data_IF_854308801561
#
_entry.id   IF_854308801561
#
_cell.length_a   1.000
_cell.length_b   1.000
_cell.length_c   1.000
_cell.angle_alpha   90.00
_cell.angle_beta   90.00
_cell.angle_gamma   90.00
#
_symmetry.space_group_name_H-M   'P 1'
#
loop_
_entity.id
_entity.type
_entity.pdbx_description
1 polymer ?
#
# COMPACT_ATOMS: atom_id res chain seq x y z
N UNK A 1 -32.12 -36.34 3.28
CA UNK A 1 -31.68 -34.98 2.46
C UNK A 1 -30.12 -34.88 2.36
N UNK A 2 -29.82 -34.37 1.55
CA UNK A 2 -28.56 -34.09 1.36
C UNK A 2 -28.07 -32.69 1.61
N UNK A 3 -27.97 -32.03 2.52
CA UNK A 3 -27.74 -31.02 2.69
C UNK A 3 -26.69 -30.51 1.86
N UNK A 4 -26.36 -29.82 0.60
CA UNK A 4 -25.66 -29.55 -0.49
C UNK A 4 -24.85 -28.32 -0.04
N UNK A 5 -23.41 -28.10 0.47
CA UNK A 5 -23.27 -26.51 0.56
C UNK A 5 -22.87 -25.88 -0.22
N UNK A 6 -23.12 -24.56 0.12
CA UNK A 6 -23.50 -23.45 -0.90
C UNK A 6 -21.98 -23.16 -1.78
N UNK A 7 -21.95 -23.54 -2.63
CA UNK A 7 -20.37 -23.30 -3.44
C UNK A 7 -20.72 -21.70 -3.86
N UNK A 8 -19.06 -21.00 -2.41
CA UNK A 8 -18.63 -20.06 -2.30
C UNK A 8 -17.77 -19.89 -3.79
N UNK A 9 -17.68 -19.96 -5.26
CA UNK A 9 -17.01 -19.94 -6.39
C UNK A 9 -17.67 -18.93 -7.48
N UNK A 10 -17.86 -17.76 -6.61
CA UNK A 10 -17.92 -16.57 -7.36
C UNK A 10 -16.71 -16.48 -8.51
N UNK A 11 -16.83 -17.39 -9.89
CA UNK A 11 -15.42 -17.26 -10.66
C UNK A 11 -15.98 -16.18 -11.91
N UNK A 12 -16.80 -14.92 -11.35
CA UNK A 12 -17.32 -14.17 -12.36
C UNK A 12 -15.85 -13.29 -12.14
N UNK A 13 -15.83 -12.82 -13.82
CA UNK A 13 -15.11 -11.85 -13.78
C UNK A 13 -15.60 -10.35 -13.33
N UNK A 14 -14.78 -9.65 -12.47
CA UNK A 14 -15.08 -8.38 -11.68
C UNK A 14 -16.09 -8.80 -9.74
N UNK A 15 -15.84 -9.82 -9.72
CA UNK A 15 -16.45 -10.37 -8.12
C UNK A 15 -14.84 -10.07 -7.86
N UNK A 16 -13.74 -9.46 -7.47
CA UNK A 16 -12.97 -9.08 -6.70
C UNK A 16 -13.71 -7.58 -6.43
N UNK A 17 -13.69 -7.26 -4.81
CA UNK A 17 -13.55 -6.14 -4.39
C UNK A 17 -12.86 -4.63 -5.09
N UNK A 18 -13.49 -3.77 -5.72
CA UNK A 18 -12.81 -3.16 -6.03
C UNK A 18 -11.72 -2.52 -5.41
N UNK A 19 -10.76 -2.23 -4.57
CA UNK A 19 -10.05 -1.43 -3.22
C UNK A 19 -10.71 -0.16 -4.02
N UNK A 20 -11.47 0.95 -3.28
CA UNK A 20 -11.78 1.90 -3.44
C UNK A 20 -10.69 2.96 -3.62
N UNK A 21 -10.20 3.10 -5.02
CA UNK A 21 -9.45 4.04 -5.20
C UNK A 21 -10.12 4.95 -6.04
N UNK A 22 -10.12 6.11 -4.81
CA UNK A 22 -9.95 7.52 -6.10
C UNK A 22 -11.19 8.03 -6.31
N UNK A 23 -12.06 8.19 -5.49
CA UNK A 23 -13.29 9.14 -6.02
C UNK A 23 -14.56 9.24 -5.10
N UNK A 24 -13.67 10.44 -3.94
CA UNK A 24 -14.00 10.82 -2.59
C UNK A 24 -13.91 10.61 -1.41
N UNK A 25 -13.02 10.51 -0.65
CA UNK A 25 -12.45 10.40 0.85
C UNK A 25 -11.17 10.66 1.41
N UNK A 26 -11.02 12.00 1.55
CA UNK A 26 -9.84 12.30 2.75
C UNK A 26 -8.57 13.18 2.03
N UNK A 27 -8.72 14.25 1.65
CA UNK A 27 -8.04 15.28 1.24
C UNK A 27 -6.71 15.14 2.09
N UNK A 28 -6.65 14.67 3.16
CA UNK A 28 -5.40 14.70 4.10
C UNK A 28 -4.74 13.23 4.64
N UNK A 29 -5.31 12.10 3.49
CA UNK A 29 -4.34 10.52 3.97
C UNK A 29 -3.43 10.45 2.81
N UNK A 30 -2.54 10.13 2.81
CA UNK A 30 -1.50 9.58 2.43
C UNK A 30 -1.76 8.12 1.58
N UNK A 31 -1.90 8.10 0.33
CA UNK A 31 -2.32 7.36 -0.75
C UNK A 31 -1.72 5.66 -0.01
N UNK A 32 -2.87 4.82 -0.36
CA UNK A 32 -2.63 3.51 0.29
C UNK A 32 -0.83 2.74 -0.92
N UNK A 33 -0.75 2.89 -1.63
CA UNK A 33 0.17 2.68 -2.34
C UNK A 33 2.05 2.61 -1.43
N UNK A 34 1.46 4.39 -1.05
CA UNK A 34 2.77 4.98 -0.58
C UNK A 34 2.52 4.37 1.01
N UNK A 35 1.70 4.34 1.78
CA UNK A 35 1.35 4.04 2.91
C UNK A 35 1.99 2.25 2.94
N UNK A 36 1.90 1.82 2.14
CA UNK A 36 2.61 0.55 2.49
C UNK A 36 4.14 0.45 1.65
N UNK A 37 4.42 1.27 0.78
CA UNK A 37 5.95 1.25 0.61
C UNK A 37 7.04 1.78 1.57
N UNK A 38 5.99 3.09 2.80
CA UNK A 38 6.67 3.96 3.51
C UNK A 38 6.99 2.50 4.96
N UNK A 39 5.68 1.64 4.99
CA UNK A 39 5.76 0.77 6.45
C UNK A 39 6.91 -0.13 5.71
N UNK A 40 7.13 -0.71 4.39
CA UNK A 40 8.19 -1.77 3.76
C UNK A 40 9.41 -1.04 4.03
N UNK A 41 9.82 0.16 4.11
CA UNK A 41 11.18 1.04 4.13
C UNK A 41 11.31 1.03 5.65
N UNK A 42 10.46 1.37 6.34
CA UNK A 42 10.23 1.88 7.74
C UNK A 42 10.74 0.67 8.52
N UNK A 43 10.16 -0.66 8.16
CA UNK A 43 10.40 -1.85 8.79
C UNK A 43 12.51 -2.75 8.25
N UNK A 44 12.06 -2.26 6.81
CA UNK A 44 13.73 -2.94 6.16
C UNK A 44 14.67 -1.77 7.12
N UNK A 45 14.52 -0.79 6.99
CA UNK A 45 15.77 0.29 7.50
C UNK A 45 16.03 -0.26 8.90
N UNK A 46 15.01 -0.75 10.04
CA UNK A 46 15.01 -0.94 11.06
C UNK A 46 15.50 -2.37 11.16
N UNK A 47 15.22 -3.39 10.45
CA UNK A 47 15.73 -4.83 10.30
C UNK A 47 17.19 -4.52 10.15
N UNK A 48 17.47 -3.97 9.51
CA UNK A 48 19.17 -3.82 8.51
C UNK A 48 19.67 -2.99 8.99
N UNK A 49 19.51 -2.40 9.98
CA UNK A 49 20.16 -1.08 10.71
C UNK A 49 20.59 -0.41 9.57
N UNK A 50 19.78 0.22 8.72
CA UNK A 50 20.13 1.26 7.55
C UNK A 50 18.65 2.61 8.44
N UNK A 51 19.38 3.66 9.29
CA UNK A 51 18.62 4.97 9.32
C UNK A 51 18.15 5.30 7.87
N UNK A 52 18.84 5.64 7.45
CA UNK A 52 18.65 5.96 5.98
C UNK A 52 17.26 5.76 5.35
N UNK A 53 17.15 4.56 5.11
CA UNK A 53 15.83 3.73 4.13
C UNK A 53 14.88 3.62 5.71
N UNK A 54 15.07 3.83 6.97
CA UNK A 54 14.01 4.08 7.68
C UNK A 54 13.36 5.30 7.68
N UNK A 55 14.13 6.43 7.68
CA UNK A 55 13.91 7.81 7.88
C UNK A 55 13.22 8.30 6.20
N UNK A 56 13.53 7.61 5.68
CA UNK A 56 12.35 7.63 4.24
C UNK A 56 11.07 7.03 4.24
N UNK A 57 10.97 5.79 4.99
CA UNK A 57 10.02 4.98 4.96
C UNK A 57 8.69 6.15 5.86
N UNK A 58 9.19 6.59 7.02
CA UNK A 58 8.84 7.34 8.14
C UNK A 58 8.21 8.30 7.20
N UNK A 59 9.51 9.66 6.49
CA UNK A 59 8.67 10.27 5.84
C UNK A 59 7.76 10.26 4.61
N UNK A 60 7.20 9.14 4.16
CA UNK A 60 6.06 8.92 3.26
C UNK A 60 5.17 8.12 3.88
N UNK A 61 5.38 7.91 4.62
CA UNK A 61 4.32 7.45 6.19
C UNK A 61 3.22 8.94 6.48
N UNK A 62 4.40 9.96 6.78
CA UNK A 62 4.11 11.38 7.02
C UNK A 62 3.17 12.28 6.13
N UNK A 63 3.31 11.93 4.68
CA UNK A 63 3.48 12.71 3.49
C UNK A 63 4.16 13.60 2.82
N UNK A 64 5.54 13.51 3.55
CA UNK A 64 6.32 14.79 2.74
C UNK A 64 6.89 14.31 2.36
N UNK A 65 6.86 13.44 1.36
CA UNK A 65 7.71 12.70 0.09
C UNK A 65 6.76 11.42 -0.48
N UNK A 66 6.16 11.88 -1.68
CA UNK A 66 6.10 10.49 -2.43
C UNK A 66 6.49 9.44 -2.45
N UNK A 67 5.90 8.01 -2.41
CA UNK A 67 7.12 7.26 -2.68
C UNK A 67 7.34 7.26 -4.71
N UNK A 68 6.74 7.93 -5.23
CA UNK A 68 6.85 7.94 -6.56
C UNK A 68 8.05 8.83 -6.98
N UNK A 69 7.87 9.98 -6.55
CA UNK A 69 8.99 11.18 -6.43
C UNK A 69 10.39 10.43 -5.95
N UNK A 70 10.13 9.94 -5.04
CA UNK A 70 12.14 8.89 -4.41
C UNK A 70 12.17 8.16 -5.34
N UNK A 71 11.60 6.79 -6.30
CA UNK A 71 12.01 6.29 -6.87
C UNK A 71 12.67 7.08 -8.29
N UNK A 72 11.89 8.12 -8.67
CA UNK A 72 12.43 8.77 -9.85
C UNK A 72 13.44 9.40 -9.72
N UNK A 73 14.47 10.05 -8.60
CA UNK A 73 15.30 10.68 -7.94
C UNK A 73 16.61 9.44 -8.01
N UNK A 74 15.94 8.28 -7.45
CA UNK A 74 16.55 7.34 -7.83
C UNK A 74 17.40 6.68 -8.76
N UNK A 75 16.51 7.21 -10.26
CA UNK A 75 16.70 6.38 -11.55
C UNK A 75 17.64 7.45 -12.70
N UNK A 76 17.88 9.04 -11.56
CA UNK A 76 18.73 9.64 -12.68
C UNK A 76 20.28 9.53 -11.96
#
# INVERSE_FOLDING_TARGET
>A
MVDTPTQQGATQPGSGSTAHGTEGGQENSVPFKDQMIGYAKSIRGSVLRKPETKKTGDAILNGEISAKDYFEQKKA
#
